data_IF_278340044224
#
_entry.id   IF_278340044224
#
_cell.length_a   1.000
_cell.length_b   1.000
_cell.length_c   1.000
_cell.angle_alpha   90.00
_cell.angle_beta   90.00
_cell.angle_gamma   90.00
#
_symmetry.space_group_name_H-M   'P 1'
#
loop_
_entity.id
_entity.type
_entity.pdbx_description
1 polymer ?
#
# COMPACT_ATOMS: atom_id res chain seq x y z
N UNK A 1 48.01 -1.61 -20.64
CA UNK A 1 47.91 -1.34 -19.32
C UNK A 1 46.21 -0.60 -18.93
N UNK A 2 45.04 -1.23 -18.74
CA UNK A 2 45.26 -2.14 -17.47
C UNK A 2 45.86 -1.05 -15.88
N UNK A 3 44.82 -0.69 -15.57
CA UNK A 3 45.04 -0.74 -13.88
C UNK A 3 43.71 -0.94 -13.24
N UNK A 4 43.14 -1.98 -13.41
CA UNK A 4 41.90 -2.44 -12.17
C UNK A 4 42.60 -1.99 -11.05
N UNK A 5 41.20 -2.25 -9.91
CA UNK A 5 40.81 -2.22 -8.79
C UNK A 5 39.50 -1.60 -7.89
N UNK A 6 38.71 -2.61 -8.06
CA UNK A 6 38.30 -3.24 -7.03
C UNK A 6 38.12 -3.28 -5.52
N UNK A 7 37.25 -3.81 -4.98
CA UNK A 7 36.38 -4.10 -3.41
C UNK A 7 36.08 -2.51 -2.74
N UNK A 8 35.24 -2.98 -2.25
CA UNK A 8 34.06 -3.79 -0.89
C UNK A 8 32.99 -3.90 -0.58
N UNK A 9 32.51 -4.73 -0.96
CA UNK A 9 31.82 -5.81 -0.34
C UNK A 9 31.68 -5.71 1.31
N UNK A 10 30.35 -5.83 1.55
CA UNK A 10 29.69 -6.31 2.63
C UNK A 10 30.17 -5.74 4.86
N UNK A 11 29.31 -5.64 5.26
CA UNK A 11 28.98 -5.09 6.52
C UNK A 11 27.93 -5.47 6.92
N UNK A 12 27.00 -6.78 6.91
CA UNK A 12 26.27 -7.18 7.64
C UNK A 12 26.61 -7.16 8.78
N UNK A 13 26.10 -6.92 9.63
CA UNK A 13 26.22 -7.30 11.20
C UNK A 13 25.01 -7.57 12.04
N UNK A 14 24.85 -9.02 11.97
CA UNK A 14 24.29 -10.26 12.79
C UNK A 14 24.25 -9.74 14.03
N UNK A 15 23.30 -9.40 14.94
CA UNK A 15 23.37 -10.02 16.59
C UNK A 15 22.37 -10.13 17.18
N UNK A 16 21.96 -11.29 16.84
CA UNK A 16 20.67 -11.42 17.64
C UNK A 16 21.49 -11.49 19.74
N UNK A 17 20.14 -11.45 20.21
CA UNK A 17 20.29 -11.12 21.78
C UNK A 17 19.29 -11.97 22.21
N UNK A 18 19.66 -13.11 22.97
CA UNK A 18 18.39 -14.22 23.24
C UNK A 18 17.54 -13.13 24.82
N UNK A 19 16.28 -13.91 24.69
CA UNK A 19 15.57 -14.74 25.66
C UNK A 19 16.00 -14.40 27.31
N UNK A 20 14.90 -14.28 27.66
CA UNK A 20 14.37 -13.62 29.13
C UNK A 20 13.04 -13.63 29.86
N UNK A 21 12.71 -14.81 29.63
CA UNK A 21 11.27 -14.98 30.11
C UNK A 21 11.35 -15.88 31.95
N UNK A 22 10.59 -15.03 32.58
CA UNK A 22 10.39 -16.06 33.73
C UNK A 22 8.90 -15.62 34.37
N UNK A 23 8.47 -16.02 34.91
CA UNK A 23 7.19 -15.85 35.78
C UNK A 23 5.48 -16.40 35.75
N UNK A 24 5.50 -17.89 36.13
CA UNK A 24 3.98 -18.74 36.02
C UNK A 24 4.34 -18.94 37.23
N UNK A 25 2.94 -17.86 37.99
CA UNK A 25 2.26 -18.94 39.32
C UNK A 25 1.30 -19.27 38.91
N UNK A 26 0.80 -20.35 39.69
CA UNK A 26 -0.22 -21.37 39.11
C UNK A 26 -1.11 -20.60 40.32
N UNK A 27 -3.21 -20.51 40.22
CA UNK A 27 -3.66 -20.80 40.99
C UNK A 27 -4.76 -21.08 39.96
N UNK A 28 -5.64 -22.30 40.28
CA UNK A 28 -7.15 -22.42 39.62
C UNK A 28 -8.38 -21.80 40.59
N UNK A 29 -9.51 -22.76 40.46
CA UNK A 29 -10.44 -21.73 40.16
C UNK A 29 -11.91 -21.81 40.79
N UNK A 30 -12.35 -20.77 40.53
CA UNK A 30 -13.67 -20.71 41.79
C UNK A 30 -14.87 -20.11 40.43
N UNK A 31 -15.91 -20.65 40.73
CA UNK A 31 -17.28 -20.95 40.51
C UNK A 31 -18.46 -20.00 41.25
N UNK A 32 -19.02 -19.35 40.39
CA UNK A 32 -20.60 -19.35 40.35
C UNK A 32 -21.43 -18.33 39.96
N UNK A 33 -22.42 -18.29 38.88
CA UNK A 33 -23.47 -17.50 38.97
C UNK A 33 -23.44 -16.21 37.98
N UNK A 34 -24.72 -15.65 37.84
CA UNK A 34 -25.97 -16.38 37.08
C UNK A 34 -26.38 -15.37 35.81
N UNK A 35 -27.14 -16.09 34.88
CA UNK A 35 -28.17 -15.82 34.18
C UNK A 35 -28.32 -14.55 33.69
N UNK A 36 -28.57 -14.43 32.37
CA UNK A 36 -29.45 -13.49 31.56
C UNK A 36 -28.70 -12.67 31.20
N UNK A 37 -29.20 -12.05 29.86
CA UNK A 37 -30.42 -11.96 28.94
C UNK A 37 -29.69 -12.13 26.99
N UNK A 38 -31.20 -13.09 26.85
CA UNK A 38 -31.14 -13.49 25.37
C UNK A 38 -31.23 -12.22 24.84
N UNK A 39 -30.40 -12.16 23.64
CA UNK A 39 -30.63 -11.34 22.41
C UNK A 39 -29.95 -12.30 20.97
N UNK A 40 -30.40 -12.99 20.56
CA UNK A 40 -30.79 -13.51 19.41
C UNK A 40 -30.94 -12.13 18.51
N UNK A 41 -30.24 -11.54 17.95
CA UNK A 41 -30.23 -10.63 16.84
C UNK A 41 -29.83 -10.90 15.84
N UNK A 42 -30.44 -11.64 15.19
CA UNK A 42 -30.74 -11.48 13.56
C UNK A 42 -29.78 -10.81 13.32
N UNK A 43 -28.72 -10.69 12.48
CA UNK A 43 -28.12 -10.30 11.15
C UNK A 43 -29.14 -10.95 10.37
N UNK A 44 -29.52 -10.93 9.38
CA UNK A 44 -29.71 -11.44 7.92
C UNK A 44 -28.56 -10.86 7.53
N UNK A 45 -28.58 -11.98 6.13
CA UNK A 45 -26.81 -11.23 5.09
C UNK A 45 -27.89 -10.40 4.77
N UNK A 46 -27.43 -9.07 4.90
CA UNK A 46 -27.99 -7.96 4.08
C UNK A 46 -27.64 -8.45 2.21
N UNK A 47 -28.64 -8.05 1.48
CA UNK A 47 -28.01 -8.33 0.18
C UNK A 47 -26.85 -7.88 -0.30
N UNK A 48 -25.73 -8.28 -0.63
CA UNK A 48 -24.35 -7.94 -0.96
C UNK A 48 -24.39 -7.38 -2.04
N UNK A 49 -25.10 -6.33 -1.95
CA UNK A 49 -24.46 -5.29 -3.34
C UNK A 49 -23.02 -5.54 -3.26
N UNK A 50 -22.57 -5.65 -4.14
CA UNK A 50 -21.25 -5.57 -4.31
C UNK A 50 -21.09 -4.55 -5.12
N UNK A 51 -20.75 -3.26 -4.77
CA UNK A 51 -20.79 -2.01 -5.18
C UNK A 51 -19.27 -2.06 -6.45
N UNK A 52 -19.83 -1.87 -7.71
CA UNK A 52 -19.00 -1.59 -8.42
C UNK A 52 -18.23 -0.49 -7.93
N UNK A 53 -16.72 -0.57 -8.27
CA UNK A 53 -15.28 0.03 -7.58
C UNK A 53 -15.59 1.28 -8.02
N UNK A 54 -16.45 2.16 -7.79
CA UNK A 54 -16.90 3.92 -8.50
C UNK A 54 -16.51 4.95 -8.10
N UNK A 55 -15.45 5.22 -8.07
CA UNK A 55 -14.73 6.49 -7.96
C UNK A 55 -13.27 6.47 -7.51
N UNK A 56 -13.17 7.86 -7.90
CA UNK A 56 -11.69 8.00 -7.81
C UNK A 56 -10.51 7.58 -7.17
N UNK A 57 -10.88 7.65 -6.15
CA UNK A 57 -9.84 7.27 -5.08
C UNK A 57 -9.86 5.31 -4.87
N UNK A 58 -11.10 4.68 -5.43
CA UNK A 58 -11.30 3.33 -5.40
C UNK A 58 -10.17 3.36 -6.85
N UNK A 59 -10.22 3.61 -7.91
CA UNK A 59 -9.09 3.67 -8.90
C UNK A 59 -7.77 3.50 -8.87
N UNK A 60 -7.48 4.90 -7.96
CA UNK A 60 -6.35 4.98 -7.21
C UNK A 60 -5.92 3.89 -6.73
N UNK A 61 -6.24 3.94 -6.00
CA UNK A 61 -5.86 2.30 -5.27
C UNK A 61 -5.75 1.58 -5.83
N UNK A 62 -6.40 1.08 -6.85
CA UNK A 62 -6.02 -0.09 -7.90
C UNK A 62 -4.61 -0.11 -8.32
N UNK A 63 -4.91 1.05 -9.00
CA UNK A 63 -2.88 1.71 -9.54
C UNK A 63 -2.20 1.32 -8.67
N UNK A 64 -2.21 2.40 -7.39
CA UNK A 64 -1.32 2.27 -6.42
C UNK A 64 -0.60 0.50 -5.94
N UNK A 65 -1.76 -0.33 -5.78
CA UNK A 65 -1.65 -1.39 -5.44
C UNK A 65 -1.02 -2.20 -7.05
N UNK A 66 -1.39 -1.65 -8.00
CA UNK A 66 -0.41 -2.48 -9.00
C UNK A 66 1.30 -2.01 -9.23
N UNK A 67 1.54 -0.39 -8.89
CA UNK A 67 2.34 -0.02 -8.95
C UNK A 67 3.29 -0.59 -7.51
N UNK A 68 3.08 -0.95 -6.60
CA UNK A 68 3.87 -0.82 -5.63
C UNK A 68 4.71 -2.59 -5.68
N UNK A 69 4.85 -3.04 -6.46
CA UNK A 69 5.51 -3.79 -6.69
C UNK A 69 6.52 -3.85 -7.73
N UNK A 70 6.48 -2.75 -8.14
CA UNK A 70 7.55 -2.20 -9.15
C UNK A 70 8.14 -0.75 -8.52
N UNK A 71 7.78 -0.23 -7.48
CA UNK A 71 8.77 0.57 -6.58
C UNK A 71 9.08 0.24 -5.32
N UNK A 72 10.21 0.14 -4.52
CA UNK A 72 10.47 0.45 -3.46
C UNK A 72 9.40 0.68 -2.16
N UNK A 73 9.16 0.31 -1.45
CA UNK A 73 8.57 0.40 -0.24
C UNK A 73 8.71 1.94 0.34
N UNK A 74 10.10 2.22 0.36
CA UNK A 74 10.03 4.22 0.49
C UNK A 74 9.73 4.93 -0.52
N UNK A 75 10.25 4.70 -1.31
CA UNK A 75 9.85 5.23 -3.11
C UNK A 75 8.40 4.99 -2.69
N UNK A 76 7.77 4.80 -2.67
CA UNK A 76 5.88 4.37 -2.74
C UNK A 76 5.63 5.89 -1.66
N UNK A 77 6.01 5.53 -0.20
CA UNK A 77 5.51 6.17 0.81
C UNK A 77 5.92 7.55 0.39
N UNK A 78 7.40 8.05 -0.30
CA UNK A 78 7.85 9.10 -0.11
C UNK A 78 7.12 9.63 -1.22
N UNK A 79 6.90 9.44 -2.60
CA UNK A 79 6.41 9.75 -4.02
C UNK A 79 4.84 9.80 -4.49
N UNK A 80 4.34 8.68 -3.49
CA UNK A 80 3.05 8.31 -4.45
C UNK A 80 2.08 8.24 -3.20
N UNK A 81 2.23 7.79 -2.11
CA UNK A 81 1.44 8.08 -0.76
C UNK A 81 0.42 9.05 -0.90
N UNK A 82 1.21 10.58 -1.17
CA UNK A 82 0.20 11.82 -1.04
C UNK A 82 -0.24 12.24 -2.49
N UNK A 83 0.11 10.89 -3.46
CA UNK A 83 -1.08 11.41 -4.41
C UNK A 83 -2.51 10.97 -4.46
N UNK A 84 -2.86 11.66 -5.13
CA UNK A 84 -4.98 11.28 -4.96
C UNK A 84 -4.89 11.84 -7.18
N UNK A 85 -6.06 11.17 -7.05
CA UNK A 85 -6.64 11.22 -8.62
C UNK A 85 -7.90 12.24 -8.33
N UNK A 86 -7.72 13.11 -9.30
CA UNK A 86 -8.80 14.19 -9.73
C UNK A 86 -9.59 14.02 -10.29
N UNK A 87 -9.14 13.50 -11.96
CA UNK A 87 -10.03 13.38 -13.13
C UNK A 87 -9.48 11.41 -13.51
N UNK A 88 -10.33 10.89 -14.47
CA UNK A 88 -10.84 9.68 -14.83
C UNK A 88 -10.96 9.17 -15.88
N UNK A 89 -10.89 9.78 -17.14
CA UNK A 89 -11.42 9.28 -18.66
C UNK A 89 -10.54 8.76 -19.01
N UNK A 90 -10.85 7.55 -20.36
CA UNK A 90 -10.48 7.13 -21.40
C UNK A 90 -8.74 7.74 -22.14
N UNK A 91 -9.17 9.33 -22.24
CA UNK A 91 -7.81 9.74 -22.75
C UNK A 91 -7.04 10.50 -21.65
N UNK A 92 -7.25 10.73 -20.74
CA UNK A 92 -6.99 11.71 -19.29
C UNK A 92 -7.25 11.00 -17.99
N UNK A 93 -6.24 11.09 -17.60
CA UNK A 93 -5.88 11.20 -15.88
C UNK A 93 -5.05 12.74 -15.74
N UNK A 94 -5.99 12.97 -14.08
CA UNK A 94 -5.37 13.93 -13.48
C UNK A 94 -4.77 13.50 -11.79
N UNK A 95 -3.74 13.29 -11.82
CA UNK A 95 -3.34 13.30 -10.62
C UNK A 95 -2.65 14.68 -10.12
N UNK A 96 -3.16 15.07 -8.57
CA UNK A 96 -2.87 15.93 -7.62
C UNK A 96 -1.35 15.49 -6.72
N UNK A 97 -0.53 16.04 -7.07
CA UNK A 97 0.84 16.10 -6.26
C UNK A 97 0.59 16.97 -5.18
N UNK A 98 1.78 16.49 -3.87
CA UNK A 98 1.96 17.79 -3.00
C UNK A 98 2.74 18.89 -3.74
N UNK A 99 3.53 19.41 -4.41
CA UNK A 99 4.10 19.64 -4.90
C UNK A 99 5.03 19.14 -6.24
N UNK A 100 5.33 20.23 -6.91
CA UNK A 100 6.71 20.59 -8.10
C UNK A 100 7.93 19.35 -8.15
N UNK A 101 8.48 19.22 -7.14
CA UNK A 101 8.91 18.17 -6.64
C UNK A 101 9.00 17.00 -6.98
N UNK A 102 7.36 16.27 -6.39
CA UNK A 102 6.84 15.22 -6.73
C UNK A 102 6.64 14.84 -8.06
N UNK A 103 6.03 15.83 -8.90
CA UNK A 103 5.62 15.78 -10.44
C UNK A 103 7.59 15.42 -10.89
N UNK A 104 8.12 16.17 -11.01
CA UNK A 104 9.84 15.89 -11.82
C UNK A 104 9.94 14.50 -11.40
N UNK A 105 9.90 14.38 -10.53
CA UNK A 105 10.24 13.16 -9.56
C UNK A 105 10.08 11.77 -10.29
N UNK A 106 8.19 11.62 -9.79
CA UNK A 106 7.82 10.96 -10.61
C UNK A 106 7.99 11.18 -12.54
N UNK A 107 7.53 12.01 -13.01
CA UNK A 107 8.03 12.17 -14.46
C UNK A 107 9.47 11.47 -15.16
N UNK A 108 10.17 11.77 -14.65
CA UNK A 108 11.99 11.73 -14.65
C UNK A 108 11.84 10.13 -14.63
N UNK A 109 11.54 9.62 -13.65
CA UNK A 109 11.95 7.97 -12.67
C UNK A 109 11.04 6.62 -12.84
N UNK A 110 9.65 7.56 -12.68
CA UNK A 110 8.55 6.11 -12.63
C UNK A 110 7.52 6.34 -13.23
N UNK A 111 7.26 7.50 -14.11
CA UNK A 111 6.42 7.46 -15.38
C UNK A 111 5.96 6.59 -16.05
N UNK A 112 7.25 5.42 -16.58
CA UNK A 112 7.16 4.37 -17.06
C UNK A 112 6.58 3.27 -16.21
N UNK A 113 6.73 3.08 -14.96
CA UNK A 113 6.20 1.82 -13.97
C UNK A 113 4.35 2.92 -13.56
N UNK A 114 4.69 4.07 -13.76
CA UNK A 114 2.85 4.25 -13.71
C UNK A 114 2.13 4.43 -14.92
N UNK A 115 2.83 4.81 -16.09
CA UNK A 115 1.98 4.18 -17.29
C UNK A 115 1.74 2.46 -16.95
N UNK A 116 2.33 1.23 -16.78
CA UNK A 116 2.28 0.73 -16.99
C UNK A 116 1.18 0.01 -15.89
N UNK A 117 1.09 0.23 -14.54
CA UNK A 117 0.44 0.15 -13.56
C UNK A 117 -1.59 0.51 -14.12
N UNK A 118 -1.08 2.02 -14.79
CA UNK A 118 -2.71 2.30 -15.39
C UNK A 118 -3.50 1.52 -16.40
N UNK A 119 -2.02 0.97 -17.11
CA UNK A 119 -2.83 0.48 -18.32
C UNK A 119 -3.13 -1.00 -17.97
N UNK A 120 -3.23 -1.73 -17.12
CA UNK A 120 -3.04 -3.42 -15.84
C UNK A 120 -4.57 -2.88 -15.48
N UNK A 121 -4.77 -1.77 -15.13
CA UNK A 121 -5.98 -1.13 -13.84
C UNK A 121 -7.10 -0.97 -14.96
N UNK A 122 -6.87 0.23 -16.12
CA UNK A 122 -7.72 0.57 -16.95
C UNK A 122 -7.94 -0.22 -18.17
N UNK A 123 -6.95 -0.72 -18.43
CA UNK A 123 -6.94 -1.20 -19.81
C UNK A 123 -6.88 -0.11 -20.88
N UNK A 124 -6.81 1.01 -20.69
CA UNK A 124 -6.80 2.00 -21.47
C UNK A 124 -5.28 2.84 -21.54
N UNK A 125 -4.67 4.09 -22.07
CA UNK A 125 -3.40 4.54 -22.02
C UNK A 125 -3.65 5.97 -22.04
N UNK A 126 -4.43 6.58 -21.14
CA UNK A 126 -4.68 7.81 -20.60
C UNK A 126 -3.33 8.80 -20.97
N UNK A 127 -3.31 10.43 -21.13
CA UNK A 127 -2.66 11.46 -21.05
C UNK A 127 -2.92 11.41 -19.47
N UNK A 128 -1.26 11.31 -19.03
CA UNK A 128 -1.06 11.85 -17.31
C UNK A 128 -0.61 12.85 -17.19
N UNK A 129 -1.88 14.00 -16.14
CA UNK A 129 -1.39 15.02 -16.24
C UNK A 129 -1.45 15.17 -15.14
N UNK A 130 -0.44 16.74 -14.18
CA UNK A 130 -0.17 16.44 -12.76
C UNK A 130 -0.63 18.59 -12.61
N UNK A 131 -1.31 18.42 -11.29
CA UNK A 131 -1.67 19.81 -10.61
C UNK A 131 -1.43 19.59 -9.13
#
# INVERSE_FOLDING_TARGET
MEVSEHKTITKRKSRSTASGNPGRPRVSPALAADSAHASVTNRSPEPVDNPAVSGLPAIWNLVANALRPHVSTDTFARWFAAVELMEASDTRLLLRVPNYMHQLWIETNYLPHLRAAILEVLQASPEIAFT
#
